data_IF_648170663455
#
_entry.id   IF_648170663455
#
_cell.length_a   1.000
_cell.length_b   1.000
_cell.length_c   1.000
_cell.angle_alpha   90.00
_cell.angle_beta   90.00
_cell.angle_gamma   90.00
#
_symmetry.space_group_name_H-M   'P 1'
#
loop_
_entity.id
_entity.type
_entity.pdbx_description
1 polymer ?
#
# COMPACT_ATOMS: atom_id res chain seq x y z
N UNK A 1 -13.98 13.41 16.18
CA UNK A 1 -12.84 13.93 15.74
C UNK A 1 -11.61 13.04 15.78
N UNK A 2 -11.19 13.05 14.14
CA UNK A 2 -10.67 11.85 14.10
C UNK A 2 -9.13 12.59 14.51
N UNK A 3 -8.61 11.89 15.41
CA UNK A 3 -7.03 12.14 15.65
C UNK A 3 -6.02 11.56 14.38
N UNK A 4 -5.58 13.21 13.64
CA UNK A 4 -4.47 12.47 12.61
C UNK A 4 -3.57 12.10 13.40
N UNK A 5 -3.66 10.51 14.00
CA UNK A 5 -1.59 10.18 13.67
C UNK A 5 -0.51 10.58 13.26
N UNK A 6 0.26 10.80 13.52
CA UNK A 6 1.56 11.42 13.17
C UNK A 6 2.19 10.47 11.81
N UNK A 7 1.46 9.17 11.79
CA UNK A 7 1.60 7.55 10.58
C UNK A 7 0.32 7.91 10.04
N UNK A 8 1.13 8.05 8.08
CA UNK A 8 -0.40 7.95 7.52
C UNK A 8 -1.27 6.52 7.60
N UNK A 9 -2.02 6.95 7.21
CA UNK A 9 -3.12 5.23 7.23
C UNK A 9 -2.97 4.51 8.32
N UNK A 10 -2.59 5.12 9.59
CA UNK A 10 -2.66 4.41 10.59
C UNK A 10 -3.75 5.51 11.76
N UNK A 11 -4.88 4.90 12.15
CA UNK A 11 -6.09 5.41 12.26
C UNK A 11 -6.38 4.21 13.94
N UNK A 12 -6.34 5.26 15.16
CA UNK A 12 -6.57 4.36 16.40
C UNK A 12 -8.36 4.80 16.51
N UNK A 13 -8.76 4.01 16.74
CA UNK A 13 -10.62 3.92 17.34
C UNK A 13 -10.54 3.05 19.14
N UNK A 14 -10.56 3.47 19.67
CA UNK A 14 -10.41 2.98 21.11
C UNK A 14 -9.10 2.44 21.42
N UNK A 15 -8.97 0.74 21.61
CA UNK A 15 -7.96 0.59 22.40
C UNK A 15 -7.03 0.10 20.92
N UNK A 16 -7.76 0.10 19.57
CA UNK A 16 -7.56 -1.07 18.39
C UNK A 16 -7.53 0.58 17.42
N UNK A 17 -5.83 0.12 16.86
CA UNK A 17 -5.51 0.38 15.72
C UNK A 17 -5.49 0.19 14.64
N UNK A 18 -6.03 0.32 13.36
CA UNK A 18 -6.24 0.29 12.20
C UNK A 18 -5.00 1.05 10.93
N UNK A 19 -4.75 0.01 10.07
CA UNK A 19 -3.93 0.79 9.25
C UNK A 19 -4.62 0.37 7.87
N UNK A 20 -5.00 1.26 7.45
CA UNK A 20 -6.58 1.57 6.07
C UNK A 20 -5.64 2.00 4.83
N UNK A 21 -4.68 1.84 4.30
CA UNK A 21 -4.25 2.20 2.93
C UNK A 21 -5.68 2.20 2.28
N UNK A 22 -5.01 3.47 1.32
CA UNK A 22 -6.08 3.20 -0.23
C UNK A 22 -5.08 2.12 -1.27
N UNK A 23 -5.41 1.05 -1.62
CA UNK A 23 -4.74 0.63 -2.72
C UNK A 23 -4.85 0.54 -3.99
N UNK A 24 -3.19 0.81 -4.81
CA UNK A 24 -3.35 0.83 -5.77
C UNK A 24 -4.16 0.70 -7.28
N UNK A 25 -4.55 1.15 -8.10
CA UNK A 25 -5.57 0.16 -9.14
C UNK A 25 -4.46 -0.69 -9.91
N UNK A 26 -3.01 -0.74 -9.28
CA UNK A 26 -2.50 -1.79 -10.15
C UNK A 26 -1.82 -3.28 -9.15
N UNK A 27 -2.85 -3.28 -7.73
CA UNK A 27 -3.28 -4.34 -7.41
C UNK A 27 -4.29 -4.99 -8.63
N UNK A 28 -4.25 -5.53 -9.38
CA UNK A 28 -4.99 -6.32 -10.47
C UNK A 28 -6.41 -6.61 -9.99
N UNK A 29 -6.19 -7.39 -8.35
CA UNK A 29 -7.34 -7.89 -7.99
C UNK A 29 -8.48 -7.13 -7.02
N UNK A 30 -7.53 -5.63 -6.81
CA UNK A 30 -8.57 -5.09 -6.26
C UNK A 30 -9.23 -3.73 -7.16
N UNK A 31 -10.35 -3.73 -6.66
CA UNK A 31 -11.83 -2.80 -7.54
C UNK A 31 -10.66 -1.06 -7.50
N UNK A 32 -10.48 -0.61 -8.20
CA UNK A 32 -9.86 1.18 -8.31
C UNK A 32 -10.90 1.78 -6.93
N UNK A 33 -10.56 2.73 -5.89
CA UNK A 33 -10.81 2.66 -4.90
C UNK A 33 -10.91 1.82 -3.81
N UNK A 34 -10.61 0.59 -3.55
CA UNK A 34 -10.51 -0.21 -2.75
C UNK A 34 -9.88 -0.27 -1.88
N UNK A 35 -10.09 -0.12 -0.43
CA UNK A 35 -9.02 -0.11 0.88
C UNK A 35 -9.18 -1.14 1.76
N UNK A 36 -7.36 -1.52 1.83
CA UNK A 36 -6.97 -2.95 2.66
C UNK A 36 -7.25 -2.56 3.86
N UNK A 37 -8.18 -2.62 4.79
CA UNK A 37 -7.90 -2.54 6.53
C UNK A 37 -7.34 -3.60 7.15
N UNK A 38 -6.22 -3.58 8.06
CA UNK A 38 -5.57 -4.68 9.09
C UNK A 38 -5.79 -3.88 10.13
N UNK A 39 -6.28 -5.10 10.90
CA UNK A 39 -6.28 -4.37 12.72
C UNK A 39 -5.15 -4.72 13.22
N UNK A 40 -4.01 -3.65 13.78
CA UNK A 40 -3.28 -4.03 14.70
C UNK A 40 -3.63 -4.13 16.18
N UNK A 41 -4.02 -5.52 16.59
CA UNK A 41 -4.18 -6.10 17.88
C UNK A 41 -3.02 -5.66 18.44
N UNK A 42 -2.63 -4.18 19.04
CA UNK A 42 -0.93 -3.66 19.88
C UNK A 42 -1.85 -2.75 20.77
N UNK A 43 -1.90 -2.48 21.95
CA UNK A 43 -2.62 -1.31 22.88
C UNK A 43 -1.26 -0.36 23.01
N UNK A 44 -0.32 -0.40 22.66
CA UNK A 44 0.81 0.76 22.84
C UNK A 44 0.88 1.04 21.10
N UNK A 45 1.19 2.68 21.53
CA UNK A 45 1.19 3.79 20.78
C UNK A 45 2.23 3.76 19.76
N UNK A 46 3.39 3.66 20.57
CA UNK A 46 4.88 3.57 20.03
C UNK A 46 5.28 2.59 18.93
N UNK A 47 5.29 1.15 19.33
CA UNK A 47 4.92 0.19 18.25
C UNK A 47 3.74 -0.17 17.77
N UNK A 48 2.42 0.53 17.16
CA UNK A 48 1.54 0.59 16.63
C UNK A 48 1.84 2.20 15.23
N UNK A 49 2.78 2.78 15.83
CA UNK A 49 3.42 3.72 14.91
C UNK A 49 4.45 3.16 13.81
N UNK A 50 5.05 2.30 14.84
CA UNK A 50 6.28 1.42 14.06
C UNK A 50 6.30 0.66 13.02
N UNK A 51 5.10 -0.12 13.49
CA UNK A 51 4.14 -0.88 12.48
C UNK A 51 3.54 -0.54 11.07
N UNK A 52 2.76 0.93 11.17
CA UNK A 52 2.33 1.56 10.50
C UNK A 52 3.41 2.16 10.01
N UNK A 53 4.82 2.75 9.93
CA UNK A 53 5.29 3.29 8.85
C UNK A 53 6.26 2.16 8.22
N UNK A 54 6.56 0.94 9.33
CA UNK A 54 6.86 -0.51 8.06
C UNK A 54 5.78 -0.68 6.95
N UNK A 55 4.62 -0.78 7.40
CA UNK A 55 3.91 -1.06 6.16
C UNK A 55 3.52 -0.17 5.51
N UNK A 56 3.83 1.15 5.73
CA UNK A 56 3.90 2.41 4.52
C UNK A 56 4.92 2.18 3.27
N UNK A 57 5.89 1.93 4.29
CA UNK A 57 7.20 1.69 3.40
C UNK A 57 7.11 0.42 2.53
N UNK A 58 6.64 -0.75 2.76
CA UNK A 58 6.44 -1.63 2.22
C UNK A 58 5.27 -1.42 1.06
N UNK A 59 4.35 -1.02 1.31
CA UNK A 59 3.13 -0.60 0.58
C UNK A 59 3.72 0.37 -1.24
N UNK A 60 4.77 1.60 -0.49
CA UNK A 60 5.23 2.30 -1.21
C UNK A 60 6.22 1.41 -1.87
N UNK A 61 6.94 0.20 -1.87
CA UNK A 61 7.86 -0.68 -2.55
C UNK A 61 7.18 -1.28 -3.71
N UNK A 62 5.85 -1.75 -3.11
CA UNK A 62 5.11 -2.39 -3.80
C UNK A 62 4.46 -1.90 -5.34
N UNK A 63 4.14 -0.63 -4.61
CA UNK A 63 3.88 0.89 -6.05
C UNK A 63 5.06 0.95 -6.84
N UNK A 64 5.86 0.66 -6.45
CA UNK A 64 7.25 1.12 -7.59
C UNK A 64 7.46 0.01 -8.23
N UNK A 65 7.65 -1.23 -7.30
CA UNK A 65 7.91 -2.68 -8.43
C UNK A 65 6.60 -3.07 -9.22
N UNK A 66 5.65 -2.53 -8.82
CA UNK A 66 4.37 -2.49 -9.90
C UNK A 66 4.20 -1.98 -11.73
N UNK A 67 5.48 -0.56 -11.28
CA UNK A 67 5.81 0.06 -12.54
C UNK A 67 6.46 -0.92 -13.50
N UNK A 68 7.35 -1.19 -12.85
CA UNK A 68 8.34 -2.06 -13.36
C UNK A 68 8.31 -3.69 -14.03
N UNK A 69 7.18 -4.29 -13.77
CA UNK A 69 6.59 -5.15 -14.22
C UNK A 69 5.60 -4.71 -15.28
N UNK A 70 5.38 -3.60 -15.50
CA UNK A 70 4.37 -3.14 -16.91
C UNK A 70 5.21 -2.72 -17.79
N UNK A 71 6.67 -2.42 -17.18
CA UNK A 71 8.04 -1.89 -18.57
C UNK A 71 8.61 -3.64 -19.60
N UNK A 72 7.84 -4.68 -18.71
CA UNK A 72 8.75 -5.87 -19.40
C UNK A 72 7.88 -5.89 -20.20
N UNK A 73 6.25 -6.02 -20.62
CA UNK A 73 5.42 -5.67 -21.95
C UNK A 73 6.18 -5.55 -23.42
N UNK A 74 7.09 -6.28 -23.61
CA UNK A 74 7.66 -6.40 -25.62
C UNK A 74 7.27 -5.42 -25.94
N UNK A 75 8.44 -4.72 -26.24
CA UNK A 75 8.30 -4.00 -27.45
C UNK A 75 8.19 -5.05 -29.21
N UNK A 76 7.66 -5.38 -29.78
CA UNK A 76 7.39 -5.52 -30.74
C UNK A 76 8.26 -5.37 -31.72
N UNK A 77 9.58 -6.10 -31.96
CA UNK A 77 10.75 -5.69 -32.87
C UNK A 77 9.96 -6.05 -33.97
N UNK A 78 9.71 -5.02 -35.06
CA UNK A 78 8.83 -4.98 -35.83
C UNK A 78 9.60 -4.94 -37.49
N UNK A 79 10.18 -5.84 -38.50
CA UNK A 79 10.75 -5.92 -39.55
C UNK A 79 12.09 -5.89 -39.59
N UNK A 80 12.75 -6.60 -40.45
CA UNK A 80 12.76 -6.85 -41.99
C UNK A 80 13.32 -8.00 -42.18
N UNK A 81 12.80 -8.29 -43.34
CA UNK A 81 12.31 -9.60 -44.00
C UNK A 81 13.79 -9.13 -45.10
N UNK A 82 14.55 -9.58 -46.01
CA UNK A 82 15.52 -9.67 -46.77
C UNK A 82 16.10 -10.98 -47.12
#
# INVERSE_FOLDING_TARGET
MAVRHEVENLIRRGNIFYWRPRIPAAFVHCRPGSRLSLSLHCSDHRKAQIIGRKLNTRLAELKMNSKDVMTTKKQPRAREAR
#
